data_IF_352343090543
#
_entry.id   IF_352343090543
#
_cell.length_a   1.000
_cell.length_b   1.000
_cell.length_c   1.000
_cell.angle_alpha   90.00
_cell.angle_beta   90.00
_cell.angle_gamma   90.00
#
_symmetry.space_group_name_H-M   'P 1'
#
loop_
_entity.id
_entity.type
_entity.pdbx_description
1 polymer ?
#
# COMPACT_ATOMS: atom_id res chain seq x y z
N UNK A 1 -0.09 -57.07 13.97
CA UNK A 1 0.21 -56.49 12.89
C UNK A 1 -0.09 -54.77 12.20
N UNK A 2 0.87 -54.01 12.93
CA UNK A 2 0.32 -52.52 12.81
C UNK A 2 1.22 -52.21 11.83
N UNK A 3 1.09 -51.41 10.68
CA UNK A 3 1.69 -51.30 9.68
C UNK A 3 1.72 -49.79 9.94
N UNK A 4 2.72 -49.13 10.84
CA UNK A 4 2.74 -47.62 10.50
C UNK A 4 3.37 -46.98 9.41
N UNK A 5 2.48 -46.07 9.14
CA UNK A 5 2.85 -44.98 7.88
C UNK A 5 3.97 -44.34 8.44
N UNK A 6 5.03 -44.40 8.34
CA UNK A 6 6.25 -43.57 8.06
C UNK A 6 5.88 -42.58 7.51
N UNK A 7 5.74 -41.61 8.12
CA UNK A 7 5.89 -40.10 7.24
C UNK A 7 7.23 -39.88 7.40
N UNK A 8 8.37 -40.03 5.73
CA UNK A 8 9.69 -39.82 5.74
C UNK A 8 9.16 -38.61 5.19
N UNK A 9 9.59 -37.69 5.73
CA UNK A 9 10.07 -35.93 5.76
C UNK A 9 11.32 -36.17 5.37
N UNK A 10 11.42 -35.86 4.65
CA UNK A 10 12.81 -36.26 3.57
C UNK A 10 13.75 -35.08 4.51
N UNK A 11 14.92 -35.33 5.08
CA UNK A 11 16.09 -34.70 5.24
C UNK A 11 16.68 -33.86 4.38
N UNK A 12 16.29 -32.61 3.96
CA UNK A 12 16.69 -32.07 3.10
C UNK A 12 17.91 -31.13 3.88
N UNK A 13 18.84 -31.22 3.46
CA UNK A 13 20.19 -30.16 3.85
C UNK A 13 19.26 -28.99 4.22
N UNK A 14 19.95 -28.30 5.37
CA UNK A 14 19.29 -26.79 5.87
C UNK A 14 19.47 -26.06 4.29
N UNK A 15 20.43 -25.87 3.52
CA UNK A 15 20.01 -25.41 2.57
C UNK A 15 19.24 -25.84 0.99
N UNK A 16 18.50 -26.87 1.26
CA UNK A 16 17.48 -27.37 0.24
C UNK A 16 16.65 -26.72 0.89
N UNK A 17 15.97 -26.72 2.68
CA UNK A 17 15.10 -26.30 2.72
C UNK A 17 14.86 -24.77 2.77
N UNK A 18 16.16 -23.72 3.15
CA UNK A 18 16.36 -22.45 2.67
C UNK A 18 16.41 -21.93 1.09
N UNK A 19 16.54 -22.83 0.24
CA UNK A 19 16.09 -22.80 -1.02
C UNK A 19 14.71 -23.02 -1.68
N UNK A 20 14.12 -23.69 -0.89
CA UNK A 20 12.62 -24.41 -0.89
C UNK A 20 11.81 -23.15 0.13
N UNK A 21 11.85 -22.28 0.89
CA UNK A 21 11.58 -21.21 1.87
C UNK A 21 12.11 -20.09 0.72
N UNK A 22 12.59 -19.44 0.11
CA UNK A 22 12.71 -18.56 -0.83
C UNK A 22 11.87 -18.47 -2.23
N UNK A 23 12.23 -19.65 -2.55
CA UNK A 23 10.71 -20.27 -3.63
C UNK A 23 9.31 -19.95 -3.11
N UNK A 24 9.02 -20.37 -2.27
CA UNK A 24 7.90 -19.75 -2.18
C UNK A 24 7.65 -18.38 -1.36
N UNK A 25 8.41 -17.74 -0.82
CA UNK A 25 8.29 -16.18 -0.81
C UNK A 25 8.44 -15.62 -1.95
N UNK A 26 9.70 -15.65 -2.73
CA UNK A 26 9.30 -15.40 -4.46
C UNK A 26 8.23 -15.61 -4.84
N UNK A 27 7.46 -17.02 -5.16
CA UNK A 27 5.95 -16.98 -5.69
C UNK A 27 4.78 -16.16 -4.80
N UNK A 28 5.03 -16.06 -3.35
CA UNK A 28 3.80 -15.35 -2.60
C UNK A 28 4.03 -13.87 -3.36
N UNK A 29 5.27 -12.85 -3.04
CA UNK A 29 5.16 -12.01 -3.16
C UNK A 29 5.18 -11.75 -4.80
N UNK A 30 5.28 -12.40 -5.82
CA UNK A 30 4.68 -12.38 -7.05
C UNK A 30 3.10 -12.33 -7.39
N UNK A 31 2.64 -12.87 -5.85
CA UNK A 31 1.03 -13.21 -6.54
C UNK A 31 0.20 -11.95 -5.39
N UNK A 32 1.16 -11.37 -4.46
CA UNK A 32 0.94 -9.72 -4.26
C UNK A 32 0.75 -9.02 -4.85
N UNK A 33 1.82 -8.76 -5.64
CA UNK A 33 2.36 -7.53 -6.54
C UNK A 33 1.29 -8.13 -7.93
N UNK A 34 0.56 -8.76 -7.96
CA UNK A 34 -0.41 -9.00 -9.19
C UNK A 34 -1.94 -8.80 -9.04
N UNK A 35 -1.88 -9.45 -8.23
CA UNK A 35 -2.96 -8.67 -6.96
C UNK A 35 -2.79 -6.84 -6.59
N UNK A 36 -1.94 -6.40 -6.46
CA UNK A 36 -1.63 -4.94 -6.66
C UNK A 36 -2.09 -4.11 -7.75
N UNK A 37 -1.74 -4.79 -8.38
CA UNK A 37 -1.49 -4.48 -10.22
C UNK A 37 -3.52 -4.36 -10.93
N UNK A 38 -3.82 -5.51 -10.18
CA UNK A 38 -5.21 -5.60 -10.46
C UNK A 38 -6.30 -4.50 -10.05
N UNK A 39 -5.82 -4.65 -8.70
CA UNK A 39 -6.25 -3.36 -7.63
C UNK A 39 -6.29 -1.50 -8.71
N UNK A 40 -4.99 -1.76 -9.03
CA UNK A 40 -4.76 -0.37 -9.59
C UNK A 40 -5.27 -0.41 -10.94
N UNK A 41 -5.84 -1.72 -11.75
CA UNK A 41 -6.39 -1.34 -12.76
C UNK A 41 -8.32 -0.83 -12.73
N UNK A 42 -8.11 -1.30 -11.58
CA UNK A 42 -9.43 -1.78 -11.15
C UNK A 42 -9.88 -0.10 -10.59
N UNK A 43 -9.79 0.60 -10.19
CA UNK A 43 -9.73 1.68 -9.54
C UNK A 43 -9.52 2.64 -10.68
N UNK A 44 -8.56 2.91 -11.72
CA UNK A 44 -8.44 3.26 -12.89
C UNK A 44 -9.67 3.56 -13.73
N UNK A 45 -10.17 2.31 -13.91
CA UNK A 45 -12.00 1.70 -14.08
C UNK A 45 -12.79 2.74 -13.66
N UNK A 46 -12.55 2.49 -12.24
CA UNK A 46 -13.68 3.33 -11.56
C UNK A 46 -13.40 4.61 -11.22
N UNK A 47 -12.45 5.34 -12.09
CA UNK A 47 -12.44 7.12 -12.45
C UNK A 47 -13.03 7.46 -13.32
N UNK A 48 -13.89 7.79 -13.39
CA UNK A 48 -14.64 8.97 -14.64
C UNK A 48 -13.49 9.78 -14.72
N UNK A 49 -13.06 10.07 -15.91
CA UNK A 49 -12.41 10.64 -16.75
C UNK A 49 -13.50 12.14 -17.16
N UNK A 50 -13.84 12.67 -15.88
CA UNK A 50 -14.41 14.24 -16.20
C UNK A 50 -13.82 14.92 -16.85
N UNK A 51 -13.48 15.66 -18.02
CA UNK A 51 -12.86 16.56 -18.86
C UNK A 51 -14.14 17.25 -19.35
N UNK A 52 -13.64 18.73 -18.68
CA UNK A 52 -14.54 19.82 -19.72
C UNK A 52 -15.46 20.35 -17.91
N UNK A 53 -15.13 21.89 -17.95
CA UNK A 53 -15.66 22.37 -16.75
C UNK A 53 -14.79 24.42 -16.84
N UNK A 54 -15.35 24.64 -17.68
CA UNK A 54 -14.98 26.32 -17.68
C UNK A 54 -16.57 26.69 -17.53
N UNK A 55 -16.70 27.47 -16.71
CA UNK A 55 -16.17 28.55 -15.99
C UNK A 55 -16.96 28.89 -14.32
N UNK A 56 -16.84 29.34 -13.12
CA UNK A 56 -17.31 29.66 -12.46
C UNK A 56 -16.52 29.82 -10.61
N UNK A 57 -16.08 31.01 -10.60
CA UNK A 57 -15.30 31.54 -9.47
C UNK A 57 -16.16 31.48 -8.35
N UNK A 58 -16.02 30.35 -7.81
CA UNK A 58 -16.57 30.16 -6.49
C UNK A 58 -15.51 29.75 -5.53
N UNK A 59 -15.50 30.22 -4.62
CA UNK A 59 -14.00 30.44 -3.35
C UNK A 59 -14.24 28.70 -2.68
N UNK A 60 -15.04 27.71 -2.99
CA UNK A 60 -14.83 26.72 -1.99
C UNK A 60 -13.59 26.55 -2.06
N UNK A 61 -13.11 26.36 -0.82
CA UNK A 61 -12.29 25.54 0.01
C UNK A 61 -11.27 24.74 -0.93
N UNK A 62 -10.31 25.10 -1.95
CA UNK A 62 -9.92 24.46 -3.12
C UNK A 62 -8.80 23.16 -2.28
N UNK A 63 -9.86 21.92 -1.94
CA UNK A 63 -9.51 20.86 -1.02
C UNK A 63 -8.07 20.23 -2.28
N UNK A 64 -7.35 19.76 -1.88
CA UNK A 64 -5.95 19.48 -2.91
C UNK A 64 -6.71 18.12 -3.36
N UNK A 65 -6.94 18.22 -4.53
CA UNK A 65 -7.49 16.52 -5.17
C UNK A 65 -6.76 15.39 -4.66
N UNK A 66 -5.71 15.61 -4.57
CA UNK A 66 -4.96 14.32 -3.79
C UNK A 66 -5.25 14.09 -2.08
N UNK A 67 -5.80 14.94 -1.43
CA UNK A 67 -6.36 14.56 -0.28
C UNK A 67 -7.41 14.31 -0.52
N UNK A 68 -9.05 14.96 -1.27
CA UNK A 68 -9.89 14.03 -1.41
C UNK A 68 -9.71 12.68 -1.52
N UNK A 69 -8.96 12.14 -2.57
CA UNK A 69 -8.68 11.02 -3.24
C UNK A 69 -8.41 9.94 -2.09
N UNK A 70 -7.14 10.37 -1.23
CA UNK A 70 -6.87 9.84 -0.35
C UNK A 70 -8.07 9.34 1.33
N UNK A 71 -8.50 10.54 1.24
CA UNK A 71 -10.00 10.80 2.06
C UNK A 71 -10.71 9.45 2.17
N UNK A 72 -10.97 9.06 0.41
CA UNK A 72 -11.96 8.46 -0.33
C UNK A 72 -10.96 7.15 0.62
N UNK A 73 -10.02 6.52 -0.41
CA UNK A 73 -9.42 5.43 -0.24
C UNK A 73 -9.49 4.82 1.61
N UNK A 74 -8.79 5.66 2.12
CA UNK A 74 -9.08 5.45 3.68
C UNK A 74 -10.83 5.16 4.67
N UNK A 75 -11.53 5.93 4.31
CA UNK A 75 -13.02 5.86 4.20
C UNK A 75 -13.32 4.32 3.69
N UNK A 76 -13.12 3.67 2.41
CA UNK A 76 -13.46 2.68 1.99
C UNK A 76 -12.49 1.46 2.00
N UNK A 77 -11.48 1.80 3.52
CA UNK A 77 -10.67 0.69 4.03
C UNK A 77 -9.88 0.20 2.93
N UNK A 78 -9.46 0.53 1.99
CA UNK A 78 -8.51 0.22 1.19
C UNK A 78 -6.56 1.07 0.92
N UNK A 79 -6.43 1.76 2.44
CA UNK A 79 -5.61 1.73 3.14
C UNK A 79 -5.37 1.03 4.45
N UNK A 80 -4.47 0.05 5.09
CA UNK A 80 -4.55 -0.18 6.17
C UNK A 80 -3.84 0.61 7.28
N UNK A 81 -4.19 0.79 8.19
CA UNK A 81 -4.28 2.16 9.91
C UNK A 81 -3.84 1.14 10.90
N UNK A 82 -3.43 -0.07 11.08
CA UNK A 82 -3.09 -0.83 12.24
C UNK A 82 -2.38 -1.16 12.09
N UNK A 83 -0.92 -1.22 12.79
CA UNK A 83 0.37 -1.68 12.70
C UNK A 83 1.74 -1.22 11.91
N UNK A 84 1.70 0.06 11.74
CA UNK A 84 2.73 1.15 11.84
C UNK A 84 3.82 1.20 12.21
N UNK A 85 4.85 0.28 12.22
CA UNK A 85 6.44 0.10 12.99
C UNK A 85 6.85 1.14 13.02
N UNK A 86 7.62 1.52 11.76
CA UNK A 86 8.66 3.10 11.47
C UNK A 86 8.15 3.92 10.10
N UNK A 87 9.17 4.69 10.43
CA UNK A 87 8.53 5.75 9.29
C UNK A 87 9.74 6.30 9.08
N UNK A 88 10.17 6.63 7.53
CA UNK A 88 11.08 7.11 6.95
C UNK A 88 10.57 8.68 6.42
N UNK A 89 11.76 9.26 6.08
CA UNK A 89 11.35 10.88 5.13
C UNK A 89 12.72 10.79 4.27
N UNK A 90 11.82 11.21 3.20
CA UNK A 90 13.16 11.99 2.12
C UNK A 90 12.42 12.51 0.94
N UNK A 91 13.33 13.02 -0.26
CA UNK A 91 12.46 13.47 -1.23
C UNK A 91 12.20 12.50 -2.51
N UNK A 92 10.81 12.55 -2.71
CA UNK A 92 10.62 11.61 -3.77
C UNK A 92 11.36 10.99 -4.79
N UNK A 93 10.82 9.83 -5.39
CA UNK A 93 11.72 9.08 -6.31
C UNK A 93 10.67 8.99 -7.49
N UNK A 94 9.89 9.18 -7.52
CA UNK A 94 9.11 9.24 -8.17
C UNK A 94 7.80 8.43 -8.45
N UNK A 95 8.20 7.43 -7.27
CA UNK A 95 6.97 6.32 -6.85
C UNK A 95 5.91 6.26 -6.43
N UNK A 96 4.94 5.79 -6.86
CA UNK A 96 3.58 6.10 -6.50
C UNK A 96 2.95 5.99 -5.18
N UNK A 97 2.25 7.34 -4.61
CA UNK A 97 1.64 7.66 -3.52
C UNK A 97 0.75 6.68 -3.51
N UNK A 98 0.67 6.07 -2.35
CA UNK A 98 -0.62 5.04 -1.68
C UNK A 98 -1.85 5.63 -1.15
N UNK A 99 -2.03 6.71 -1.05
CA UNK A 99 -2.89 7.71 -0.51
C UNK A 99 -4.00 8.43 -2.02
N UNK A 100 -2.68 9.08 -2.93
CA UNK A 100 -3.73 9.46 -3.94
C UNK A 100 -3.61 8.86 -5.05
N UNK A 101 -2.58 8.01 -5.58
CA UNK A 101 -2.23 6.86 -6.66
C UNK A 101 -1.14 8.34 -7.73
N UNK A 102 -0.82 9.68 -7.44
CA UNK A 102 0.12 10.23 -8.15
C UNK A 102 1.53 9.88 -7.59
N UNK A 103 2.36 10.00 -8.56
CA UNK A 103 3.85 9.75 -8.34
C UNK A 103 4.12 10.94 -7.33
N UNK A 104 5.02 10.42 -6.73
CA UNK A 104 6.31 11.54 -5.62
C UNK A 104 7.34 12.12 -6.33
N UNK A 105 7.15 13.39 -7.05
CA UNK A 105 8.31 13.87 -7.27
C UNK A 105 9.36 13.80 -6.64
N UNK A 106 10.70 14.20 -7.29
CA UNK A 106 12.00 14.73 -6.36
C UNK A 106 11.67 15.87 -5.60
N UNK A 107 10.65 16.85 -5.69
CA UNK A 107 10.56 17.94 -5.26
C UNK A 107 9.81 18.26 -4.34
N UNK A 108 9.19 16.46 -4.15
CA UNK A 108 8.00 16.59 -3.24
C UNK A 108 8.72 15.89 -1.88
N UNK A 109 7.92 15.77 -0.71
CA UNK A 109 8.60 14.90 0.32
C UNK A 109 7.81 13.68 0.06
N UNK A 110 8.57 12.49 0.20
CA UNK A 110 7.94 11.15 0.76
C UNK A 110 7.94 10.91 1.71
N UNK A 111 6.90 10.39 2.07
CA UNK A 111 7.35 9.57 3.48
C UNK A 111 6.85 8.15 2.97
N UNK A 112 7.66 7.18 3.79
CA UNK A 112 7.59 5.54 3.94
C UNK A 112 7.33 5.45 5.51
N UNK A 113 5.99 4.57 5.51
CA UNK A 113 5.56 3.75 6.79
C UNK A 113 5.50 2.26 6.46
N UNK A 114 6.04 1.46 7.55
CA UNK A 114 6.19 0.47 7.03
C UNK A 114 5.30 -0.24 8.60
N UNK A 115 5.06 -1.48 7.41
CA UNK A 115 4.06 -2.25 8.60
C UNK A 115 4.73 -3.89 8.24
N UNK A 116 5.34 -3.95 9.72
CA UNK A 116 6.20 -5.08 10.06
C UNK A 116 7.04 -6.03 9.08
N UNK A 117 8.04 -5.05 8.45
CA UNK A 117 8.62 -5.37 6.67
C UNK A 117 8.18 -6.38 6.02
N UNK A 118 6.35 -6.29 6.04
CA UNK A 118 5.88 -6.61 4.98
C UNK A 118 5.23 -5.92 3.93
N UNK A 119 4.67 -4.94 4.50
CA UNK A 119 4.36 -3.70 3.33
C UNK A 119 5.03 -2.40 3.82
N UNK A 120 5.04 -1.79 2.94
CA UNK A 120 5.96 -0.41 2.92
C UNK A 120 4.85 0.58 2.12
N UNK A 121 4.15 1.70 2.45
CA UNK A 121 3.44 2.44 2.52
C UNK A 121 3.94 3.86 1.77
N UNK A 122 4.11 4.34 0.73
CA UNK A 122 4.53 5.42 0.33
C UNK A 122 3.39 6.99 0.47
N UNK A 123 3.60 7.96 0.75
CA UNK A 123 2.74 9.27 0.68
C UNK A 123 3.36 10.28 0.59
N UNK A 124 2.62 11.69 -0.23
CA UNK A 124 2.93 12.93 -0.14
C UNK A 124 2.78 13.33 1.63
N UNK A 125 3.46 14.25 1.57
CA UNK A 125 3.43 14.73 2.91
C UNK A 125 1.43 14.88 3.57
N UNK A 126 0.95 15.99 2.86
CA UNK A 126 -0.68 15.60 3.00
C UNK A 126 -1.46 14.68 2.86
N UNK A 127 -0.97 13.77 2.10
CA UNK A 127 -1.94 12.57 2.08
C UNK A 127 -1.42 11.54 3.62
N UNK A 128 0.03 11.63 3.81
CA UNK A 128 0.18 11.01 4.83
C UNK A 128 -0.64 11.54 6.55
N UNK A 129 -0.87 12.88 6.32
CA UNK A 129 -1.73 13.93 7.43
C UNK A 129 -2.95 13.43 7.48
N UNK A 130 -3.57 13.12 5.79
CA UNK A 130 -4.97 12.88 5.53
C UNK A 130 -5.04 11.45 6.36
N UNK A 131 -3.92 10.29 5.78
CA UNK A 131 -4.37 8.98 6.40
C UNK A 131 -4.28 8.81 7.96
N UNK A 132 -3.31 9.29 8.41
CA UNK A 132 -3.30 10.02 9.91
C UNK A 132 -4.46 10.12 10.86
N UNK A 133 -5.32 10.90 10.30
CA UNK A 133 -6.54 11.52 11.09
C UNK A 133 -7.02 10.23 11.46
N UNK A 134 -7.90 8.69 10.40
CA UNK A 134 -8.53 7.92 10.13
C UNK A 134 -7.57 6.62 11.28
N UNK A 135 -5.76 6.78 11.60
CA UNK A 135 -4.94 5.52 12.30
C UNK A 135 -5.15 6.06 13.63
N UNK A 136 -5.21 7.71 14.01
CA UNK A 136 -5.76 7.83 15.32
C UNK A 136 -6.85 8.08 16.37
N UNK A 137 -7.73 8.03 15.40
CA UNK A 137 -9.06 7.95 15.46
C UNK A 137 -9.53 5.92 15.75
N UNK A 138 -8.75 4.85 15.44
CA UNK A 138 -9.00 4.03 15.67
C UNK A 138 -8.07 3.36 17.25
N UNK A 139 -6.94 3.91 17.30
CA UNK A 139 -6.10 3.99 18.30
C UNK A 139 -7.02 4.10 19.78
N UNK A 140 -8.08 5.17 19.80
CA UNK A 140 -8.33 5.84 21.30
C UNK A 140 -10.26 5.08 21.04
N UNK A 141 -10.55 3.83 20.24
CA UNK A 141 -11.69 3.22 20.60
C UNK A 141 -11.29 1.57 21.28
#
# INVERSE_FOLDING_TARGET
MSSGVELLVPSGTLSDLIARSQMNIQRSQALVAAADALVRVAHRSRRPRFAGGTDGSEPRLSVDPRVLRTWTKVKNGALPTDGARRRWVGPGRGETCNGCGDGITPDETEYEIDFSNALLLRFHRECLRTWETFDGARRQG
#
